data_IF_084746018838
#
_entry.id   IF_084746018838
#
_cell.length_a   1.000
_cell.length_b   1.000
_cell.length_c   1.000
_cell.angle_alpha   90.00
_cell.angle_beta   90.00
_cell.angle_gamma   90.00
#
_symmetry.space_group_name_H-M   'P 1'
#
loop_
_entity.id
_entity.type
_entity.pdbx_description
1 polymer ?
#
# COMPACT_ATOMS: atom_id res chain seq x y z
N UNK A 1 14.84 -25.98 7.31
CA UNK A 1 15.08 -24.80 7.12
C UNK A 1 14.03 -24.39 6.42
N UNK A 2 13.58 -23.17 7.10
CA UNK A 2 12.04 -22.67 7.34
C UNK A 2 11.42 -22.33 5.94
N UNK A 3 10.14 -22.97 5.44
CA UNK A 3 9.68 -22.54 4.03
C UNK A 3 9.02 -21.54 3.88
N UNK A 4 9.35 -20.87 3.07
CA UNK A 4 7.80 -19.96 2.98
C UNK A 4 7.65 -18.72 3.51
N UNK A 5 8.73 -17.70 3.82
CA UNK A 5 8.72 -16.54 4.02
C UNK A 5 8.07 -15.76 2.88
N UNK A 6 6.85 -15.95 2.50
CA UNK A 6 6.75 -15.21 1.08
C UNK A 6 4.93 -14.55 1.64
N UNK A 7 5.21 -13.02 1.64
CA UNK A 7 3.61 -12.36 2.11
C UNK A 7 3.16 -11.89 0.72
N UNK A 8 2.11 -11.87 0.23
CA UNK A 8 1.14 -11.24 -0.66
C UNK A 8 1.22 -9.79 -0.78
N UNK A 9 1.56 -8.94 -1.29
CA UNK A 9 1.45 -7.37 -1.05
C UNK A 9 0.00 -6.95 -1.15
N UNK A 10 -0.32 -6.03 -0.20
CA UNK A 10 -1.66 -5.43 -0.51
C UNK A 10 -1.56 -4.71 -1.28
N UNK A 11 -0.86 -4.11 -2.20
CA UNK A 11 -0.36 -2.60 -2.87
C UNK A 11 -0.91 -3.10 -3.95
N UNK A 12 0.01 -4.49 -4.56
CA UNK A 12 0.01 -4.96 -5.89
C UNK A 12 -0.42 -6.68 -6.21
N UNK A 13 -0.72 -7.34 -4.83
CA UNK A 13 -1.49 -8.32 -5.08
C UNK A 13 -0.05 -9.50 -5.17
N UNK A 14 1.25 -8.99 -6.03
CA UNK A 14 2.17 -9.89 -6.07
C UNK A 14 2.94 -10.95 -4.64
N UNK A 15 3.14 -12.45 -4.98
CA UNK A 15 3.96 -12.88 -3.67
C UNK A 15 5.08 -12.18 -4.04
N UNK A 16 5.73 -12.15 -2.56
CA UNK A 16 7.07 -11.57 -2.49
C UNK A 16 7.84 -11.86 -1.11
N UNK A 17 9.07 -11.81 -1.15
CA UNK A 17 9.78 -12.05 0.56
C UNK A 17 9.22 -11.16 1.35
N UNK A 18 8.10 -11.99 2.51
CA UNK A 18 8.51 -11.23 3.78
C UNK A 18 9.08 -10.12 4.58
N UNK A 19 10.50 -10.83 4.11
CA UNK A 19 11.83 -9.84 4.84
C UNK A 19 12.02 -9.23 4.40
N UNK A 20 11.48 -8.87 3.31
CA UNK A 20 12.18 -7.58 2.53
C UNK A 20 10.80 -5.94 2.05
N UNK A 21 9.33 -6.74 2.64
CA UNK A 21 8.72 -5.67 3.13
C UNK A 21 8.65 -4.46 3.85
N UNK A 22 7.42 -3.84 3.10
CA UNK A 22 8.03 -2.34 4.43
C UNK A 22 6.09 -2.68 4.43
N UNK A 23 5.78 -1.40 5.91
CA UNK A 23 4.48 -1.39 6.56
C UNK A 23 3.39 -0.36 5.50
N UNK A 24 2.42 -0.85 5.39
CA UNK A 24 1.68 0.62 5.11
C UNK A 24 1.34 1.64 5.85
N UNK A 25 1.75 2.96 5.82
CA UNK A 25 1.63 3.78 6.77
C UNK A 25 0.38 3.94 7.42
N UNK A 26 -0.74 3.51 6.99
CA UNK A 26 -2.29 3.81 7.65
C UNK A 26 -2.56 2.37 8.47
N UNK A 27 -2.20 1.19 7.99
CA UNK A 27 -3.01 -0.10 8.40
C UNK A 27 -1.84 -1.40 8.60
N UNK A 28 -0.57 -0.48 8.23
CA UNK A 28 0.70 -1.30 8.63
C UNK A 28 0.55 -2.80 7.99
N UNK A 29 -0.06 -2.37 6.93
CA UNK A 29 -0.17 -4.18 5.84
C UNK A 29 0.85 -3.88 5.27
N UNK A 30 1.12 -5.41 4.44
CA UNK A 30 2.10 -6.04 3.67
C UNK A 30 2.36 -5.25 2.55
N UNK A 31 3.28 -4.48 2.36
CA UNK A 31 3.80 -3.74 0.81
C UNK A 31 5.60 -4.61 0.58
N UNK A 32 5.62 -4.70 -0.91
CA UNK A 32 6.36 -5.06 -1.31
C UNK A 32 7.64 -4.31 -1.50
N UNK A 33 8.90 -4.49 -1.67
CA UNK A 33 9.91 -3.56 -1.69
C UNK A 33 9.50 -2.73 -2.99
N UNK A 34 9.41 -3.48 -4.26
CA UNK A 34 9.02 -2.90 -5.08
C UNK A 34 7.89 -2.00 -5.49
N UNK A 35 7.05 -2.16 -4.78
CA UNK A 35 5.61 -1.13 -4.55
C UNK A 35 6.67 0.06 -3.81
N UNK A 36 7.55 -0.04 -2.55
CA UNK A 36 8.05 0.61 -1.91
C UNK A 36 9.00 1.51 -3.05
N UNK A 37 9.67 1.32 -3.48
CA UNK A 37 10.86 1.85 -4.34
C UNK A 37 10.37 2.59 -5.43
N UNK A 38 9.09 2.32 -5.65
CA UNK A 38 8.15 2.90 -6.71
C UNK A 38 7.02 3.88 -5.98
N UNK A 39 7.32 4.76 -4.82
CA UNK A 39 6.82 5.38 -3.77
C UNK A 39 5.78 4.80 -3.64
N UNK A 40 5.22 3.94 -3.54
CA UNK A 40 3.67 3.40 -2.92
C UNK A 40 4.35 2.67 -1.57
N UNK A 41 3.62 3.91 -0.38
CA UNK A 41 3.92 3.69 0.83
C UNK A 41 2.22 3.58 1.52
N UNK A 42 0.77 3.23 0.55
CA UNK A 42 -0.31 3.03 1.14
C UNK A 42 -0.57 1.17 0.28
N UNK A 43 -1.54 1.15 1.06
CA UNK A 43 -1.73 -0.36 0.01
C UNK A 43 -3.13 0.11 -0.85
N UNK A 44 -3.79 -0.68 -1.12
CA UNK A 44 -4.72 -0.49 -2.46
C UNK A 44 -6.13 0.05 -1.71
N UNK A 45 -6.77 -0.51 -0.62
CA UNK A 45 -7.77 -0.41 0.37
C UNK A 45 -7.56 1.60 0.79
N UNK A 46 -5.92 1.43 1.47
CA UNK A 46 -5.47 2.99 1.96
C UNK A 46 -5.52 4.03 0.91
N UNK A 47 -5.07 3.63 -0.02
CA UNK A 47 -5.00 4.25 -1.18
C UNK A 47 -6.31 5.13 -2.16
N UNK A 48 -7.27 4.03 -2.09
CA UNK A 48 -8.72 3.95 -2.61
C UNK A 48 -9.60 5.31 -1.58
N UNK A 49 -9.13 4.84 -0.24
CA UNK A 49 -9.87 5.87 0.97
C UNK A 49 -8.95 7.34 0.73
N UNK A 50 -8.09 7.32 0.73
CA UNK A 50 -7.30 8.69 0.53
C UNK A 50 -7.13 9.84 -0.99
N UNK A 51 -7.81 8.75 -1.89
CA UNK A 51 -8.25 9.65 -3.09
C UNK A 51 -9.76 9.98 -3.21
N UNK A 52 -10.52 8.75 -2.43
CA UNK A 52 -11.88 9.45 -2.33
C UNK A 52 -11.81 10.38 -1.48
N UNK A 53 -11.34 10.85 -0.36
CA UNK A 53 -11.01 11.67 0.47
C UNK A 53 -10.14 12.98 -0.16
N UNK A 54 -9.78 12.94 -1.06
CA UNK A 54 -8.89 13.44 -2.03
C UNK A 54 -10.04 14.56 -2.88
N UNK A 55 -10.86 13.68 -3.69
CA UNK A 55 -12.08 14.23 -4.35
C UNK A 55 -12.94 14.44 -3.75
N UNK A 56 -13.25 14.47 -2.33
CA UNK A 56 -14.06 14.99 -1.67
C UNK A 56 -13.90 16.73 -1.52
N UNK A 57 -12.56 16.82 -1.17
CA UNK A 57 -12.00 17.98 -1.29
C UNK A 57 -11.76 18.41 -2.23
N UNK A 58 -11.57 18.10 -3.50
CA UNK A 58 -11.27 18.73 -4.58
C UNK A 58 -12.65 19.28 -5.02
N UNK A 59 -13.51 18.48 -4.98
CA UNK A 59 -15.15 19.01 -5.97
C UNK A 59 -15.77 19.99 -4.61
N UNK A 60 -15.30 20.75 -3.38
CA UNK A 60 -15.85 21.55 -2.17
C UNK A 60 -15.14 22.99 -2.96
N UNK A 61 -14.14 22.94 -3.26
CA UNK A 61 -13.80 24.43 -3.39
C UNK A 61 -14.43 25.64 -4.07
N UNK A 62 -15.19 26.20 -3.97
CA UNK A 62 -15.76 27.37 -4.40
C UNK A 62 -14.91 28.86 -3.42
N UNK A 63 -14.60 29.57 -3.37
CA UNK A 63 -14.42 30.95 -2.95
C UNK A 63 -15.49 31.84 -3.93
#
# INVERSE_FOLDING_TARGET
MSETDAMICRACGKKERASEGYPCERCETFICQICNMRGVVLCASCQALEDAEREAKASGGTP
#
